data_IF_601039602359
#
_entry.id   IF_601039602359
#
_cell.length_a   1.000
_cell.length_b   1.000
_cell.length_c   1.000
_cell.angle_alpha   90.00
_cell.angle_beta   90.00
_cell.angle_gamma   90.00
#
_symmetry.space_group_name_H-M   'P 1'
#
loop_
_entity.id
_entity.type
_entity.pdbx_description
1 polymer ?
#
# COMPACT_ATOMS: atom_id res chain seq x y z
N UNK A 1 -3.33 -18.03 12.03
CA UNK A 1 -3.60 -18.81 13.65
C UNK A 1 -2.28 -18.92 14.52
N UNK A 2 -2.17 -19.08 15.23
CA UNK A 2 -1.05 -19.47 16.57
C UNK A 2 -1.61 -20.71 17.33
N UNK A 3 -0.85 -21.41 17.69
CA UNK A 3 -1.13 -23.06 18.47
C UNK A 3 0.07 -23.73 19.02
N UNK A 4 -0.28 -24.66 20.09
CA UNK A 4 1.22 -25.02 20.77
C UNK A 4 1.05 -26.33 20.78
N UNK A 5 2.12 -27.30 20.40
CA UNK A 5 2.27 -28.58 20.25
C UNK A 5 2.75 -28.91 22.03
N UNK A 6 2.23 -29.88 22.21
CA UNK A 6 2.71 -30.42 23.32
C UNK A 6 4.23 -30.47 23.78
N UNK A 7 4.93 -30.30 22.55
CA UNK A 7 6.60 -29.90 23.29
C UNK A 7 6.79 -28.43 23.41
N UNK A 8 6.18 -27.60 23.41
CA UNK A 8 5.75 -26.11 23.75
C UNK A 8 6.32 -25.83 22.08
N UNK A 9 6.46 -26.20 21.60
CA UNK A 9 6.65 -25.43 19.55
C UNK A 9 5.67 -24.78 19.96
N UNK A 10 5.74 -23.32 19.27
CA UNK A 10 4.65 -22.57 18.66
C UNK A 10 4.69 -22.90 17.11
N UNK A 11 3.49 -23.65 16.56
CA UNK A 11 3.16 -23.79 15.33
C UNK A 11 2.55 -22.25 14.86
N UNK A 12 3.24 -21.79 13.94
CA UNK A 12 2.19 -20.52 13.27
C UNK A 12 2.27 -20.94 11.86
N UNK A 13 1.41 -20.42 11.22
CA UNK A 13 0.63 -20.19 9.81
C UNK A 13 0.59 -18.85 9.49
N UNK A 14 1.47 -18.68 8.39
CA UNK A 14 0.96 -17.51 7.82
C UNK A 14 -0.15 -17.45 6.66
N UNK A 15 -1.47 -16.95 7.16
CA UNK A 15 -2.56 -16.73 6.42
C UNK A 15 -1.95 -15.71 5.21
N UNK A 16 -2.49 -15.99 4.06
CA UNK A 16 -2.21 -15.12 2.76
C UNK A 16 -3.21 -13.79 2.67
N UNK A 17 -4.33 -13.85 3.55
CA UNK A 17 -5.56 -12.95 3.18
C UNK A 17 -5.15 -11.89 3.94
N UNK A 18 -4.06 -11.32 4.00
CA UNK A 18 -4.34 -10.17 4.82
C UNK A 18 -4.85 -8.99 4.15
N UNK A 19 -5.12 -7.83 4.78
CA UNK A 19 -6.41 -6.64 4.45
C UNK A 19 -6.24 -5.85 5.37
N UNK A 20 -6.03 -4.58 4.65
CA UNK A 20 -6.09 -3.23 5.30
C UNK A 20 -7.28 -2.96 6.03
N UNK A 21 -7.53 -2.68 7.05
CA UNK A 21 -8.60 -2.04 8.11
C UNK A 21 -8.02 -0.73 8.16
N UNK A 22 -9.22 0.00 8.08
CA UNK A 22 -9.27 2.02 7.78
C UNK A 22 -10.01 2.31 8.76
N UNK A 23 -9.75 3.24 9.82
CA UNK A 23 -10.62 3.93 10.34
C UNK A 23 -10.81 5.14 10.18
N UNK A 24 -11.52 5.97 9.35
CA UNK A 24 -11.22 7.51 9.39
C UNK A 24 -12.55 7.96 10.15
N UNK A 25 -11.76 9.00 11.34
CA UNK A 25 -12.60 9.93 11.98
C UNK A 25 -12.54 10.94 11.34
N UNK A 26 -13.82 11.38 11.19
CA UNK A 26 -13.95 13.03 10.11
C UNK A 26 -13.86 14.25 11.93
N UNK A 27 -13.18 14.86 11.86
CA UNK A 27 -13.72 16.33 12.55
C UNK A 27 -15.28 16.38 12.32
N UNK A 28 -15.76 17.37 13.95
CA UNK A 28 -16.99 17.70 13.41
C UNK A 28 -17.22 18.68 11.82
N UNK A 29 -18.62 18.06 11.12
CA UNK A 29 -18.61 18.61 9.67
C UNK A 29 -19.83 19.37 9.68
N UNK A 30 -19.61 20.06 8.85
CA UNK A 30 -20.96 21.21 8.59
C UNK A 30 -21.76 20.55 7.55
N UNK A 31 -22.85 20.82 7.13
CA UNK A 31 -24.30 19.90 6.51
C UNK A 31 -23.15 19.85 5.05
N UNK A 32 -23.44 20.66 4.46
CA UNK A 32 -22.20 20.86 3.31
C UNK A 32 -21.42 19.46 3.27
N UNK A 33 -20.25 19.61 3.79
CA UNK A 33 -19.20 18.63 3.80
C UNK A 33 -19.36 17.21 4.12
N UNK A 34 -20.66 17.36 5.10
CA UNK A 34 -21.14 15.86 5.31
C UNK A 34 -22.24 15.09 4.41
N UNK A 35 -22.70 15.91 3.88
CA UNK A 35 -23.96 15.43 2.91
C UNK A 35 -23.16 14.75 1.33
N UNK A 36 -21.75 15.87 0.91
CA UNK A 36 -20.87 14.75 -0.05
C UNK A 36 -20.50 13.66 0.09
N UNK A 37 -19.89 13.27 1.56
CA UNK A 37 -19.58 12.15 2.00
C UNK A 37 -20.69 11.42 2.20
N UNK A 38 -21.72 11.52 2.34
CA UNK A 38 -22.98 10.60 3.17
C UNK A 38 -23.73 10.34 1.68
N UNK A 39 -23.80 11.21 0.92
CA UNK A 39 -24.54 10.46 -0.58
C UNK A 39 -23.58 9.94 -1.30
N UNK A 40 -22.27 10.16 -1.49
CA UNK A 40 -20.87 9.25 -2.15
C UNK A 40 -21.19 7.92 -1.51
N UNK A 41 -21.58 7.84 0.08
CA UNK A 41 -21.40 6.59 1.01
C UNK A 41 -22.35 5.62 0.56
N UNK A 42 -23.48 6.08 0.18
CA UNK A 42 -25.37 5.55 -0.07
C UNK A 42 -24.70 5.32 -1.48
N UNK A 43 -24.42 5.84 -2.46
CA UNK A 43 -24.43 5.52 -3.81
C UNK A 43 -23.49 4.58 -3.79
N UNK A 44 -22.71 4.13 -3.08
CA UNK A 44 -21.54 2.57 -2.96
C UNK A 44 -22.62 1.53 -2.47
N UNK A 45 -24.01 1.60 -1.60
CA UNK A 45 -24.50 0.84 -1.03
C UNK A 45 -23.58 -0.44 -0.22
N UNK A 46 -23.45 0.18 0.90
CA UNK A 46 -22.42 -0.31 1.68
C UNK A 46 -21.34 -0.95 1.45
N UNK A 47 -21.34 -2.38 1.69
CA UNK A 47 -20.19 -2.67 1.12
C UNK A 47 -19.95 -3.70 -0.13
N UNK A 48 -20.74 -3.12 -0.56
CA UNK A 48 -21.34 -3.92 -2.21
C UNK A 48 -20.22 -3.64 -3.71
N UNK A 49 -20.73 -2.13 -3.47
CA UNK A 49 -19.95 -1.10 -4.28
C UNK A 49 -18.17 -0.63 -3.76
N UNK A 50 -17.06 -1.26 -4.38
CA UNK A 50 -15.64 -1.03 -4.19
C UNK A 50 -15.54 0.62 -4.55
N UNK A 51 -14.48 1.24 -4.25
CA UNK A 51 -14.05 2.31 -4.33
C UNK A 51 -12.49 2.59 -3.77
N UNK A 52 -12.14 3.74 -4.40
CA UNK A 52 -10.61 3.87 -4.06
C UNK A 52 -10.43 5.02 -2.83
N UNK A 53 -9.11 4.83 -1.73
CA UNK A 53 -9.28 5.73 -0.93
C UNK A 53 -7.29 5.66 -0.96
N UNK A 54 -7.37 6.91 -1.04
CA UNK A 54 -6.04 7.55 -0.65
C UNK A 54 -5.87 8.37 0.71
N UNK A 55 -4.80 7.51 1.13
CA UNK A 55 -4.77 7.98 2.64
C UNK A 55 -3.56 9.35 2.81
N UNK A 56 -3.96 10.45 3.50
CA UNK A 56 -3.34 11.92 3.25
C UNK A 56 -1.69 11.22 4.33
N UNK A 57 -1.67 10.89 5.04
CA UNK A 57 -0.45 10.07 5.66
C UNK A 57 0.58 9.28 4.69
N UNK A 58 0.03 8.71 3.55
CA UNK A 58 0.81 7.63 2.69
C UNK A 58 0.94 8.44 1.52
N UNK A 59 0.35 9.71 1.26
CA UNK A 59 0.56 10.21 0.16
C UNK A 59 1.93 10.70 -0.96
N UNK A 60 2.84 11.05 -0.24
CA UNK A 60 4.15 11.18 -0.84
C UNK A 60 5.11 10.29 0.30
N UNK A 61 5.89 9.61 -0.18
CA UNK A 61 7.01 8.96 -0.05
C UNK A 61 7.70 10.03 1.90
N UNK A 62 8.24 9.34 2.69
CA UNK A 62 8.83 10.15 3.79
C UNK A 62 10.93 10.57 3.29
N UNK A 63 11.08 10.20 2.25
CA UNK A 63 12.25 10.80 1.86
C UNK A 63 12.14 11.45 0.44
N UNK A 64 12.57 12.85 0.82
CA UNK A 64 12.15 14.38 0.13
C UNK A 64 12.68 14.36 -1.60
N UNK A 65 13.81 13.84 -1.64
CA UNK A 65 14.59 13.14 -2.61
C UNK A 65 13.77 12.11 -3.74
N UNK A 66 13.42 11.38 -2.89
CA UNK A 66 12.65 10.21 -3.28
C UNK A 66 11.37 10.98 -3.59
N UNK A 67 10.22 11.66 -3.36
CA UNK A 67 9.16 12.23 -2.92
C UNK A 67 9.05 12.80 -4.27
N UNK A 68 10.29 14.01 -4.65
CA UNK A 68 10.29 14.84 -5.52
C UNK A 68 10.44 13.65 -6.87
N UNK A 69 11.13 12.66 -7.02
CA UNK A 69 11.40 11.63 -8.21
C UNK A 69 10.18 11.27 -8.23
N UNK A 70 9.24 10.91 -7.23
CA UNK A 70 7.94 9.75 -7.47
C UNK A 70 6.48 10.55 -7.84
N UNK A 71 6.60 11.79 -7.36
CA UNK A 71 5.49 12.88 -8.08
C UNK A 71 5.18 12.75 -9.77
N UNK A 72 6.46 12.57 -10.45
CA UNK A 72 6.63 12.52 -11.89
C UNK A 72 6.23 10.97 -12.34
N UNK A 73 4.72 11.20 -12.84
CA UNK A 73 4.18 9.82 -13.48
C UNK A 73 4.80 8.71 -14.02
N UNK A 74 6.17 9.35 -14.97
CA UNK A 74 6.96 8.55 -15.65
C UNK A 74 8.01 8.07 -14.69
N UNK A 75 7.99 7.96 -13.43
CA UNK A 75 9.36 8.20 -12.47
C UNK A 75 8.88 6.90 -11.55
N UNK A 76 8.39 5.57 -11.97
CA UNK A 76 8.29 4.35 -10.81
C UNK A 76 9.26 3.68 -10.97
N UNK A 77 9.92 2.98 -10.31
CA UNK A 77 10.23 1.78 -10.12
C UNK A 77 9.69 0.58 -10.37
N UNK A 78 10.23 -0.06 -11.40
CA UNK A 78 9.92 -0.99 -12.37
C UNK A 78 10.58 -2.56 -12.12
N UNK A 79 9.79 -3.58 -12.05
CA UNK A 79 10.52 -5.29 -11.81
C UNK A 79 11.19 -5.07 -13.24
N UNK A 80 12.91 -5.29 -12.95
CA UNK A 80 13.69 -5.42 -13.94
C UNK A 80 13.53 -6.71 -14.80
N UNK A 81 13.82 -6.31 -16.00
CA UNK A 81 13.12 -7.34 -17.21
C UNK A 81 14.37 -8.69 -17.31
N UNK A 82 13.52 -9.85 -17.85
CA UNK A 82 14.00 -11.39 -17.04
C UNK A 82 13.94 -11.72 -15.70
N UNK A 83 13.09 -10.75 -14.85
CA UNK A 83 12.77 -10.90 -13.26
C UNK A 83 11.41 -10.91 -13.10
N UNK A 84 10.71 -11.57 -12.28
CA UNK A 84 9.39 -11.62 -11.59
C UNK A 84 9.75 -11.41 -10.21
N UNK A 85 8.79 -10.96 -9.46
CA UNK A 85 8.65 -11.30 -8.08
C UNK A 85 7.14 -12.39 -7.53
N UNK A 86 7.38 -13.38 -7.04
CA UNK A 86 6.21 -14.52 -7.14
C UNK A 86 6.17 -13.96 -6.01
N UNK A 87 4.56 -14.29 -6.40
CA UNK A 87 3.00 -14.90 -5.29
C UNK A 87 3.60 -15.18 -4.08
N UNK A 88 3.35 -14.53 -3.10
CA UNK A 88 4.03 -14.72 -1.52
C UNK A 88 5.31 -13.89 -1.07
N UNK A 89 6.25 -13.84 -1.68
CA UNK A 89 7.21 -12.97 -1.64
C UNK A 89 7.42 -11.84 -0.68
N UNK A 90 8.28 -11.46 -0.21
CA UNK A 90 8.03 -10.38 0.76
C UNK A 90 9.22 -9.23 0.27
N UNK A 91 9.91 -9.98 -0.43
CA UNK A 91 10.78 -8.82 -1.20
C UNK A 91 10.89 -9.01 -2.44
N UNK A 92 11.55 -8.33 -3.50
CA UNK A 92 11.57 -8.19 -5.12
C UNK A 92 13.09 -6.73 -5.74
N UNK A 93 13.42 -7.27 -6.34
CA UNK A 93 14.58 -6.35 -7.08
C UNK A 93 14.05 -5.29 -7.58
N UNK A 94 13.77 -4.22 -7.56
CA UNK A 94 13.02 -3.29 -8.51
C UNK A 94 14.29 -2.04 -9.01
N UNK A 95 14.34 -1.80 -10.45
CA UNK A 95 14.84 -0.89 -10.99
C UNK A 95 14.16 0.69 -11.44
N UNK A 96 15.56 1.42 -11.89
CA UNK A 96 15.16 2.67 -12.31
C UNK A 96 16.02 3.43 -13.29
N UNK A 97 16.15 3.00 -14.41
CA UNK A 97 17.01 3.87 -15.10
C UNK A 97 17.42 5.74 -15.15
N UNK A 98 18.76 5.54 -14.96
CA UNK A 98 18.95 7.17 -14.98
C UNK A 98 18.93 7.38 -13.48
N UNK A 99 18.46 6.88 -13.10
CA UNK A 99 18.31 6.96 -11.10
C UNK A 99 19.18 6.58 -10.09
N UNK A 100 20.13 6.79 -9.58
CA UNK A 100 20.97 6.60 -8.76
C UNK A 100 20.71 6.50 -7.28
N UNK A 101 20.23 4.86 -6.46
CA UNK A 101 19.88 5.04 -5.20
C UNK A 101 20.47 5.41 -4.29
N UNK A 102 22.29 5.39 -4.57
CA UNK A 102 23.15 5.53 -3.37
C UNK A 102 23.05 7.17 -2.96
N UNK A 103 22.64 7.87 -4.21
CA UNK A 103 23.09 9.52 -3.97
C UNK A 103 21.52 10.40 -4.08
N UNK A 104 20.28 9.59 -4.49
CA UNK A 104 19.45 10.28 -4.71
C UNK A 104 17.79 9.97 -4.03
N UNK A 105 18.29 9.54 -2.80
CA UNK A 105 17.19 8.80 -1.83
C UNK A 105 16.75 7.54 -2.36
N UNK A 106 16.05 6.89 -1.54
CA UNK A 106 15.22 6.03 -2.01
C UNK A 106 13.40 5.91 -0.71
N UNK A 107 13.08 4.64 -1.48
CA UNK A 107 11.97 4.39 -0.53
C UNK A 107 12.58 4.27 1.02
N UNK A 108 11.45 4.69 1.88
CA UNK A 108 11.52 4.35 3.30
C UNK A 108 10.70 3.49 4.08
N UNK A 109 11.36 2.66 5.15
CA UNK A 109 10.21 1.72 6.05
C UNK A 109 8.86 2.84 6.70
N UNK A 110 7.89 2.15 5.67
CA UNK A 110 6.37 2.63 6.09
C UNK A 110 5.85 3.44 5.29
N UNK A 111 6.72 3.77 3.70
CA UNK A 111 5.83 4.25 2.88
C UNK A 111 4.88 2.98 2.34
N UNK A 112 3.94 3.33 1.58
CA UNK A 112 2.89 2.69 1.08
C UNK A 112 3.14 2.50 0.05
N UNK A 113 3.15 1.74 -1.35
CA UNK A 113 2.88 1.40 -2.48
C UNK A 113 1.87 0.67 -2.63
N UNK A 114 1.32 0.54 -4.58
CA UNK A 114 0.80 -0.17 -5.21
C UNK A 114 1.33 -0.72 -6.23
N UNK A 115 1.14 -1.54 -7.22
CA UNK A 115 1.74 -2.12 -7.91
C UNK A 115 0.46 -1.91 -9.17
N UNK A 116 1.49 -1.25 -10.36
CA UNK A 116 0.74 -1.25 -11.91
C UNK A 116 1.34 -2.60 -13.01
N UNK A 117 0.83 -3.76 -13.15
CA UNK A 117 1.53 -4.51 -13.91
C UNK A 117 0.37 -4.93 -14.73
N UNK A 118 0.89 -4.52 -16.07
CA UNK A 118 -0.05 -4.73 -17.48
C UNK A 118 -0.54 -6.32 -17.65
N UNK A 119 0.34 -6.79 -17.16
CA UNK A 119 0.08 -8.37 -17.18
C UNK A 119 -0.45 -8.84 -16.05
N UNK A 120 -1.04 -8.05 -15.49
CA UNK A 120 -2.08 -8.36 -14.32
C UNK A 120 -2.34 -7.25 -13.86
N UNK A 121 -3.45 -6.89 -14.42
CA UNK A 121 -4.40 -5.34 -14.83
C UNK A 121 -4.99 -5.71 -12.81
N UNK A 122 -5.61 -6.54 -12.08
CA UNK A 122 -5.93 -7.10 -11.10
C UNK A 122 -5.50 -6.96 -9.61
N UNK A 123 -4.13 -6.22 -9.82
CA UNK A 123 -3.09 -6.18 -9.07
C UNK A 123 -3.05 -5.30 -8.12
N UNK A 124 -4.57 -5.18 -7.14
CA UNK A 124 -4.79 -3.99 -6.39
C UNK A 124 -4.53 -3.49 -4.83
N UNK A 125 -3.49 -4.47 -4.90
CA UNK A 125 -3.12 -4.40 -3.52
C UNK A 125 -1.67 -3.82 -2.92
N UNK A 126 -2.19 -3.19 -1.36
CA UNK A 126 -1.47 -2.15 -1.27
C UNK A 126 -0.48 -2.89 -0.14
N UNK A 127 0.82 -2.05 -0.39
CA UNK A 127 2.01 -2.54 0.23
C UNK A 127 2.60 -1.76 1.09
N UNK A 128 3.27 -2.42 2.18
CA UNK A 128 4.17 -1.45 2.81
C UNK A 128 5.81 -1.39 2.77
N UNK A 129 6.51 -0.67 2.80
CA UNK A 129 7.72 -0.91 2.83
C UNK A 129 8.66 -1.31 4.39
N UNK A 130 9.13 -2.20 4.70
CA UNK A 130 9.85 -2.44 5.62
C UNK A 130 11.12 -2.56 5.98
N UNK A 131 11.70 -2.78 4.58
CA UNK A 131 13.17 -2.60 4.92
C UNK A 131 13.24 -1.98 3.23
N UNK A 132 14.69 -1.48 2.59
CA UNK A 132 15.46 -1.30 1.22
C UNK A 132 16.51 -1.38 1.66
N UNK A 133 17.23 -2.02 0.45
CA UNK A 133 18.97 -2.25 0.07
C UNK A 133 18.86 -1.71 -0.62
N UNK A 134 20.16 -1.18 -1.13
CA UNK A 134 20.87 -0.56 -2.48
C UNK A 134 22.07 -1.21 -2.47
N UNK A 135 22.80 -1.19 -3.72
CA UNK A 135 24.21 -1.92 -3.99
C UNK A 135 25.09 -1.67 -2.76
N UNK A 136 25.07 -0.98 -2.58
CA UNK A 136 25.88 -0.18 -1.57
C UNK A 136 25.72 -0.65 0.50
N UNK A 137 24.51 -0.92 0.50
CA UNK A 137 23.87 -1.69 1.91
C UNK A 137 23.04 -2.75 1.89
N UNK A 138 23.58 -3.99 1.66
CA UNK A 138 22.37 -5.11 1.64
C UNK A 138 22.87 -6.21 2.61
N UNK A 139 21.68 -6.97 2.94
CA UNK A 139 22.16 -7.93 4.08
C UNK A 139 23.12 -9.39 3.36
N UNK A 140 24.00 -9.31 4.11
CA UNK A 140 24.80 -10.81 3.56
C UNK A 140 23.70 -11.77 3.51
N UNK A 141 24.24 -12.63 2.85
CA UNK A 141 23.47 -13.61 1.88
C UNK A 141 22.16 -13.27 1.26
N UNK A 142 21.84 -12.06 1.25
CA UNK A 142 20.67 -11.72 0.10
C UNK A 142 20.99 -11.25 -1.50
N UNK A 143 20.63 -11.08 -2.68
CA UNK A 143 20.90 -11.09 -3.81
C UNK A 143 21.35 -9.63 -3.44
N UNK A 144 22.28 -9.34 -3.89
CA UNK A 144 23.25 -7.45 -4.11
C UNK A 144 22.29 -7.16 -5.39
N UNK A 145 21.24 -5.59 -5.08
CA UNK A 145 20.94 -5.11 -6.48
C UNK A 145 22.46 -4.48 -7.34
N UNK A 146 22.19 -5.08 -8.50
CA UNK A 146 23.07 -4.85 -9.28
C UNK A 146 23.07 -3.24 -9.71
N UNK A 147 24.66 -2.61 -9.43
CA UNK A 147 24.73 -1.01 -9.63
C UNK A 147 23.93 -0.46 -9.00
N UNK A 148 23.85 0.73 -8.82
CA UNK A 148 23.36 2.28 -8.64
C UNK A 148 21.81 2.28 -8.78
N UNK A 149 21.26 1.63 -10.04
CA UNK A 149 20.12 1.94 -10.76
C UNK A 149 18.72 1.14 -10.30
N UNK A 150 19.65 -0.05 -9.15
CA UNK A 150 18.65 -0.94 -9.01
C UNK A 150 18.33 -1.29 -7.17
N UNK A 151 17.29 -1.58 -6.46
CA UNK A 151 17.37 -1.64 -5.45
C UNK A 151 16.65 -2.74 -4.97
N UNK A 152 16.10 -3.67 -3.54
CA UNK A 152 15.86 -4.50 -3.46
C UNK A 152 14.89 -3.82 -2.36
N UNK A 153 13.64 -3.96 -2.35
CA UNK A 153 12.33 -3.57 -1.50
C UNK A 153 11.97 -4.70 -0.66
N UNK A 154 11.68 -4.85 0.50
CA UNK A 154 11.04 -5.82 1.32
C UNK A 154 10.17 -4.81 1.82
N UNK A 155 9.03 -5.62 1.73
CA UNK A 155 7.56 -5.28 1.85
C UNK A 155 6.45 -6.05 2.65
N UNK A 156 5.57 -5.78 3.34
CA UNK A 156 4.22 -6.32 3.93
C UNK A 156 3.43 -5.97 3.27
N UNK A 157 2.46 -6.80 3.13
CA UNK A 157 2.09 -8.60 3.23
C UNK A 157 2.84 -8.56 1.78
N UNK A 158 3.08 -10.26 2.09
CA UNK A 158 3.94 -11.12 0.87
C UNK A 158 2.90 -10.40 -0.39
N UNK A 159 3.48 -10.57 -1.60
CA UNK A 159 3.04 -10.26 -2.89
C UNK A 159 1.33 -10.96 -2.81
N UNK A 160 0.47 -10.02 -3.10
CA UNK A 160 -1.08 -11.24 -3.40
C UNK A 160 -1.21 -11.86 -4.54
N UNK A 161 -0.05 -11.25 -5.56
CA UNK A 161 0.18 -11.96 -7.03
C UNK A 161 1.08 -11.67 -7.44
N UNK A 162 1.75 -12.25 -8.69
CA UNK A 162 3.10 -12.25 -9.25
C UNK A 162 3.48 -11.11 -10.38
N UNK A 163 4.03 -10.32 -9.68
CA UNK A 163 4.57 -8.76 -10.42
C UNK A 163 5.71 -9.46 -11.89
N UNK A 164 4.74 -9.05 -12.60
CA UNK A 164 5.78 -9.64 -13.91
C UNK A 164 7.10 -8.19 -14.17
N UNK A 165 8.05 -8.50 -14.86
CA UNK A 165 8.67 -7.80 -15.61
C UNK A 165 8.07 -6.57 -16.09
N UNK A 166 8.88 -5.23 -15.69
CA UNK A 166 8.05 -4.13 -15.97
C UNK A 166 7.62 -4.12 -15.50
N UNK A 167 6.53 -4.97 -14.14
CA UNK A 167 5.69 -4.19 -13.45
C UNK A 167 5.59 -2.67 -12.70
N UNK A 168 5.32 -1.68 -12.15
CA UNK A 168 5.59 -0.66 -11.76
C UNK A 168 5.35 -0.36 -10.32
N UNK A 169 6.07 0.01 -9.19
CA UNK A 169 5.42 0.35 -8.17
C UNK A 169 5.32 2.01 -8.27
N UNK A 170 4.07 2.31 -7.50
CA UNK A 170 3.32 3.55 -7.05
C UNK A 170 3.54 3.85 -5.73
N UNK A 171 4.20 4.92 -5.47
CA UNK A 171 4.91 5.88 -3.89
C UNK A 171 3.67 7.08 -4.09
N UNK A 172 3.70 7.68 -5.25
CA UNK A 172 3.02 8.80 -5.24
C UNK A 172 1.26 8.33 -5.23
N UNK A 173 0.86 8.73 -4.14
CA UNK A 173 -0.93 9.00 -4.34
C UNK A 173 -1.45 7.27 -4.47
N UNK A 174 -0.97 6.60 -3.71
CA UNK A 174 -1.06 5.30 -3.81
C UNK A 174 -2.74 4.97 -2.99
N UNK A 175 -3.58 4.26 -3.97
CA UNK A 175 -4.72 4.24 -4.24
C UNK A 175 -5.07 2.45 -3.46
N UNK A 176 -5.17 2.71 -2.22
CA UNK A 176 -6.19 1.51 -1.77
C UNK A 176 -7.92 0.93 -2.56
N UNK A 177 -8.21 0.07 -2.59
CA UNK A 177 -9.77 -0.59 -3.04
C UNK A 177 -10.08 -1.01 -1.56
N UNK A 178 -11.04 -0.27 -1.51
CA UNK A 178 -11.92 -0.95 -0.60
C UNK A 178 -13.26 -0.71 -0.11
N UNK A 179 -13.99 -1.49 0.61
CA UNK A 179 -15.36 -1.31 0.85
C UNK A 179 -15.81 -0.64 2.42
N UNK A 180 -16.68 -0.47 2.52
CA UNK A 180 -17.52 0.30 3.39
C UNK A 180 -17.65 -1.20 4.60
N UNK A 181 -17.46 -1.78 5.88
CA UNK A 181 -17.59 -2.47 6.54
C UNK A 181 -18.95 -2.63 7.57
N UNK A 182 -19.56 -1.19 7.20
CA UNK A 182 -20.32 -0.78 7.78
C UNK A 182 -21.97 -0.56 6.68
N UNK A 183 -23.20 -1.88 6.67
CA UNK A 183 -24.30 -1.55 5.86
C UNK A 183 -25.19 -0.54 6.44
N UNK A 184 -25.09 -0.11 7.82
CA UNK A 184 -25.78 1.13 7.93
C UNK A 184 -24.87 2.39 8.34
N UNK A 185 -25.04 3.15 7.86
CA UNK A 185 -24.42 4.29 7.63
C UNK A 185 -24.86 5.38 9.09
N UNK A 186 -24.20 5.93 10.54
CA UNK A 186 -24.63 5.93 11.55
C UNK A 186 -23.99 7.26 11.35
N UNK A 187 -24.37 8.62 12.00
CA UNK A 187 -23.82 9.64 12.62
C UNK A 187 -24.90 10.35 13.86
N UNK A 188 -23.79 11.38 14.55
CA UNK A 188 -24.23 12.19 15.57
C UNK A 188 -24.39 13.74 15.76
N UNK A 189 -25.68 14.62 15.31
CA UNK A 189 -25.42 15.39 15.73
C UNK A 189 -25.36 16.75 16.48
N UNK A 190 -24.52 16.98 16.59
CA UNK A 190 -24.04 17.98 18.11
C UNK A 190 -25.20 19.13 18.50
N UNK A 191 -25.15 19.62 19.27
CA UNK A 191 -25.48 20.78 19.84
C UNK A 191 -25.45 22.17 18.98
N UNK A 192 -24.24 21.98 18.18
CA UNK A 192 -23.96 23.04 17.26
C UNK A 192 -24.41 23.02 15.98
N UNK A 193 -24.94 22.07 15.30
CA UNK A 193 -25.92 21.49 14.13
C UNK A 193 -24.37 20.63 13.52
N UNK A 194 -23.11 20.21 14.26
CA UNK A 194 -22.47 19.97 13.18
C UNK A 194 -22.40 18.11 13.13
N UNK A 195 -22.35 17.51 12.49
CA UNK A 195 -22.10 15.83 12.46
C UNK A 195 -20.74 15.43 12.54
N UNK A 196 -21.25 14.53 13.79
CA UNK A 196 -19.97 13.87 13.96
C UNK A 196 -20.02 12.36 13.15
N UNK A 197 -18.72 12.02 12.22
CA UNK A 197 -18.96 10.89 11.57
C UNK A 197 -17.35 9.90 11.94
N UNK A 198 -17.64 8.55 11.51
CA UNK A 198 -16.64 7.80 11.12
C UNK A 198 -16.83 6.90 10.47
N UNK A 199 -15.99 6.41 9.42
CA UNK A 199 -15.93 5.53 8.16
C UNK A 199 -15.10 4.25 8.25
N UNK A 200 -15.34 3.30 8.68
CA UNK A 200 -14.73 1.86 8.74
C UNK A 200 -15.01 1.26 7.11
N UNK A 201 -13.68 0.83 7.00
CA UNK A 201 -13.30 0.53 5.67
C UNK A 201 -12.22 -0.65 5.53
N UNK A 202 -12.63 -1.48 4.76
CA UNK A 202 -11.69 -2.73 4.76
C UNK A 202 -11.28 -2.77 3.27
N UNK A 203 -9.98 -2.98 3.00
CA UNK A 203 -9.61 -3.20 1.92
C UNK A 203 -9.77 -4.40 1.39
N UNK A 204 -10.41 -4.38 -0.22
CA UNK A 204 -10.66 -5.81 -1.06
C UNK A 204 -9.67 -5.92 -2.21
N UNK A 205 -9.62 -7.49 -2.71
CA UNK A 205 -8.38 -7.85 -3.92
C UNK A 205 -10.02 -7.80 -5.26
#
# INVERSE_FOLDING_TARGET
MKDFTNSGRILARAIAAHRWKIKIAYNPLTRDEFDRIYTFLIHRRGGINPFFVSLPQYRVPKDTSFATFSTNSSNKLAVPSGSTVLAGATSGLFEKSGYNFNTNGTPTPGDLFTVEDSGNSNHLKAYMVTRVETSSDYLNGSVQPSGNTQIRVHFTPGASKIMNAGAKLVFHNPLIKVISTRDIQQYALNTNNLYSYSLDLQEVQ
#
